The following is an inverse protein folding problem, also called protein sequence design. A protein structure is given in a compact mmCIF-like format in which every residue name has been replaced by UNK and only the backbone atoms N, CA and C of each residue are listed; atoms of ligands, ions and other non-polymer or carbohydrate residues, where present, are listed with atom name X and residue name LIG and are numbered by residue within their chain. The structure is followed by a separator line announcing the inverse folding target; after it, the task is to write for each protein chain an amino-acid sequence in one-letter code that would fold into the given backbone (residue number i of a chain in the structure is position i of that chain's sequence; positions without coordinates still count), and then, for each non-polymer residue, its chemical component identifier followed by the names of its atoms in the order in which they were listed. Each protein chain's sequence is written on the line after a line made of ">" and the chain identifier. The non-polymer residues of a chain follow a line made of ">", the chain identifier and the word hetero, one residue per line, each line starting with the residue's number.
data_IF_444381845274
#
_entry.id   IF_444381845274
#
_cell.length_a   1.000
_cell.length_b   1.000
_cell.length_c   1.000
_cell.angle_alpha   90.00
_cell.angle_beta   90.00
_cell.angle_gamma   90.00
#
_symmetry.space_group_name_H-M   'P 1'
#
loop_
_entity.id
_entity.type
_entity.pdbx_description
1 polymer ?
#
# COMPACT_ATOMS: atom_id res chain seq x y z
N UNK A 1 13.48 -7.13 -17.88
CA UNK A 1 14.44 -5.48 -18.14
C UNK A 1 13.16 -4.33 -18.65
N UNK A 2 12.72 -4.69 -19.29
CA UNK A 2 11.60 -3.76 -19.93
C UNK A 2 10.80 -3.57 -18.96
N UNK A 3 9.83 -4.23 -18.20
CA UNK A 3 9.33 -3.59 -17.29
C UNK A 3 9.84 -2.37 -16.31
N UNK A 4 11.04 -2.78 -15.70
CA UNK A 4 11.22 -1.57 -15.18
C UNK A 4 11.86 -0.06 -15.31
N UNK A 5 11.91 -0.47 -16.90
CA UNK A 5 12.27 0.88 -17.35
C UNK A 5 11.53 1.53 -17.87
N UNK A 6 10.17 0.68 -17.96
CA UNK A 6 8.86 1.59 -18.10
C UNK A 6 8.56 1.60 -17.43
N UNK A 7 8.51 0.99 -15.86
CA UNK A 7 8.02 1.72 -14.99
C UNK A 7 9.42 3.02 -14.38
N UNK A 8 10.11 2.97 -14.63
CA UNK A 8 11.00 3.92 -13.87
C UNK A 8 10.87 5.06 -14.83
N UNK A 9 10.22 4.85 -16.04
CA UNK A 9 9.93 6.20 -16.88
C UNK A 9 8.71 6.41 -16.31
N UNK A 10 7.28 5.96 -16.64
CA UNK A 10 6.37 6.66 -15.56
C UNK A 10 6.18 7.34 -14.76
N UNK A 11 6.95 6.10 -13.90
CA UNK A 11 7.19 7.06 -12.28
C UNK A 11 8.01 8.43 -12.02
N UNK A 12 9.03 8.65 -13.02
CA UNK A 12 9.81 9.48 -13.18
C UNK A 12 8.97 11.04 -13.83
N UNK A 13 8.78 10.67 -14.29
CA UNK A 13 7.38 11.37 -15.84
C UNK A 13 6.90 12.19 -14.94
N UNK A 14 5.85 11.13 -13.94
CA UNK A 14 4.96 11.85 -12.39
C UNK A 14 5.77 12.80 -12.05
N UNK A 15 7.04 12.46 -11.30
CA UNK A 15 7.88 12.95 -10.36
C UNK A 15 7.95 14.49 -10.94
N UNK A 16 8.42 14.47 -12.28
CA UNK A 16 8.72 15.82 -12.86
C UNK A 16 7.64 16.05 -13.41
N UNK A 17 6.58 16.14 -13.43
CA UNK A 17 5.68 16.95 -14.19
C UNK A 17 4.09 16.80 -13.97
N UNK A 18 3.87 16.40 -12.31
CA UNK A 18 2.80 16.40 -11.41
C UNK A 18 2.69 17.23 -10.63
N UNK A 19 1.90 18.47 -11.39
CA UNK A 19 1.45 19.43 -10.08
C UNK A 19 2.25 19.09 -8.76
N UNK A 20 2.70 20.15 -7.83
CA UNK A 20 2.93 19.85 -6.63
C UNK A 20 2.11 20.96 -5.91
N UNK A 21 1.40 20.64 -4.85
CA UNK A 21 1.18 19.42 -4.47
C UNK A 21 -0.03 18.81 -4.85
N UNK A 22 0.95 17.15 -4.98
CA UNK A 22 -0.83 15.95 -6.07
C UNK A 22 -1.46 15.86 -4.76
N UNK A 23 -2.58 15.40 -4.99
CA UNK A 23 -3.73 14.99 -4.86
C UNK A 23 -4.21 14.01 -3.48
N UNK A 24 -2.91 13.39 -3.29
CA UNK A 24 -2.47 12.41 -2.00
C UNK A 24 -1.64 12.62 -1.42
N UNK A 25 -2.27 13.61 -0.30
CA UNK A 25 -1.89 14.15 0.88
C UNK A 25 -0.39 14.55 0.59
N UNK A 26 0.07 14.86 -0.40
CA UNK A 26 1.96 14.75 -0.57
C UNK A 26 2.30 16.48 0.48
N UNK A 27 1.67 17.20 0.63
CA UNK A 27 1.78 18.45 1.11
C UNK A 27 1.79 18.06 2.64
N UNK A 28 0.87 17.43 3.17
CA UNK A 28 1.18 16.94 4.49
C UNK A 28 1.84 16.02 4.51
N UNK A 29 2.37 15.12 3.92
CA UNK A 29 3.62 14.15 3.46
C UNK A 29 5.31 15.10 3.67
N UNK A 30 5.13 15.88 2.84
CA UNK A 30 6.17 16.99 3.14
C UNK A 30 6.26 17.63 3.78
N UNK A 31 5.70 17.93 4.75
CA UNK A 31 5.31 18.86 5.61
C UNK A 31 6.42 18.20 6.91
N UNK A 32 5.70 16.71 6.85
CA UNK A 32 6.37 15.55 8.34
C UNK A 32 8.02 15.19 7.96
N UNK A 33 8.17 15.28 6.65
CA UNK A 33 9.88 15.06 6.12
C UNK A 33 10.27 16.35 7.20
N UNK A 34 10.04 17.53 6.80
CA UNK A 34 10.54 18.78 7.05
C UNK A 34 10.68 18.81 8.47
N UNK A 35 9.79 18.49 9.20
CA UNK A 35 9.61 18.45 11.15
C UNK A 35 10.31 17.29 11.51
N UNK A 36 10.51 16.01 10.72
CA UNK A 36 11.40 15.16 11.07
C UNK A 36 13.02 15.40 10.80
N UNK A 37 13.10 15.71 9.79
CA UNK A 37 14.62 16.54 9.59
C UNK A 37 15.27 17.76 10.48
N UNK A 38 14.27 18.99 11.07
CA UNK A 38 14.13 19.76 11.54
C UNK A 38 14.65 19.79 13.47
N UNK A 39 13.75 18.57 13.77
CA UNK A 39 13.56 17.93 14.94
C UNK A 39 13.37 16.61 14.95
N UNK A 40 14.42 15.22 14.47
CA UNK A 40 13.92 14.25 14.78
C UNK A 40 13.85 13.20 15.84
N UNK A 41 12.65 13.16 15.22
CA UNK A 41 11.92 12.43 17.13
C UNK A 41 11.15 10.78 16.83
N UNK A 42 11.81 9.92 16.92
CA UNK A 42 11.38 8.47 16.56
C UNK A 42 9.90 8.36 17.16
N UNK A 43 9.68 8.43 18.44
CA UNK A 43 8.05 9.03 19.01
C UNK A 43 7.62 10.43 18.83
N UNK A 44 7.36 11.07 17.58
CA UNK A 44 6.57 11.89 17.63
C UNK A 44 5.23 12.31 18.30
N UNK A 45 5.34 13.04 18.68
CA UNK A 45 3.68 13.51 18.81
C UNK A 45 2.99 14.25 17.47
N UNK A 46 2.14 13.80 16.89
CA UNK A 46 1.60 13.79 15.54
C UNK A 46 0.60 15.13 16.15
N UNK A 47 0.09 15.28 16.78
CA UNK A 47 -0.51 16.62 17.11
C UNK A 47 -0.27 17.83 16.79
N UNK A 48 1.38 17.78 17.44
CA UNK A 48 2.68 18.91 17.10
C UNK A 48 2.36 19.16 15.34
N UNK A 49 2.36 18.50 14.61
CA UNK A 49 2.38 18.35 13.23
C UNK A 49 1.76 19.76 12.63
N UNK A 50 2.65 20.97 11.67
CA UNK A 50 2.23 21.81 10.87
C UNK A 50 2.72 21.55 9.60
N UNK A 51 1.58 22.46 8.59
CA UNK A 51 1.81 22.32 7.38
C UNK A 51 2.94 22.97 6.90
N UNK A 52 3.67 23.13 6.02
CA UNK A 52 4.74 23.97 5.19
C UNK A 52 3.61 25.01 4.30
N UNK A 53 4.56 25.76 3.73
CA UNK A 53 3.68 26.50 2.90
C UNK A 53 4.19 25.96 1.47
N UNK A 54 2.94 25.93 0.53
CA UNK A 54 2.69 25.25 -0.57
C UNK A 54 4.00 25.57 -1.37
N UNK A 55 4.26 27.29 -1.23
CA UNK A 55 5.50 27.44 -2.09
C UNK A 55 6.68 27.59 -1.91
N UNK A 56 7.04 27.78 -0.31
CA UNK A 56 8.28 27.04 -0.16
C UNK A 56 7.97 26.64 1.03
N UNK A 57 9.24 25.70 1.09
CA UNK A 57 8.97 24.65 1.96
C UNK A 57 9.81 24.79 3.49
N UNK A 58 10.61 25.99 3.24
CA UNK A 58 11.06 26.32 4.27
C UNK A 58 10.28 26.88 5.37
N UNK A 59 9.05 27.32 5.09
CA UNK A 59 8.34 27.78 5.29
C UNK A 59 6.54 27.41 6.05
N UNK A 60 6.84 27.64 7.54
CA UNK A 60 5.71 26.77 8.37
C UNK A 60 4.16 27.89 8.21
N UNK A 61 3.38 27.16 7.91
CA UNK A 61 1.88 28.00 8.36
C UNK A 61 1.51 27.50 9.98
N UNK A 62 0.51 28.36 10.25
CA UNK A 62 -0.75 28.07 11.24
C UNK A 62 -1.38 26.50 10.86
N UNK A 63 -1.48 26.20 10.06
CA UNK A 63 -2.57 24.96 9.34
C UNK A 63 -2.10 23.55 10.06
N UNK A 64 -2.57 23.24 11.71
CA UNK A 64 -2.23 22.08 11.79
C UNK A 64 -2.41 20.88 10.61
N UNK A 65 -1.34 19.61 10.54
CA UNK A 65 -1.32 18.40 9.76
C UNK A 65 -2.24 17.22 10.18
N UNK A 66 -2.45 16.67 9.63
CA UNK A 66 -3.17 15.46 9.72
C UNK A 66 -2.72 14.04 9.87
N UNK A 67 -1.30 14.29 9.62
CA UNK A 67 -0.58 13.00 8.88
C UNK A 67 -0.30 12.03 10.45
N UNK A 68 -0.45 10.91 10.76
CA UNK A 68 -0.39 10.08 12.03
C UNK A 68 0.42 8.94 11.68
N UNK A 69 1.41 9.15 10.45
CA UNK A 69 2.02 7.80 10.75
C UNK A 69 3.78 7.88 11.43
N UNK A 70 3.94 6.44 11.51
CA UNK A 70 5.05 6.97 12.85
C UNK A 70 5.96 7.17 11.75
N UNK A 71 7.49 7.70 12.09
CA UNK A 71 8.67 8.57 11.68
C UNK A 71 9.54 8.22 10.72
N UNK A 72 9.56 6.69 10.52
CA UNK A 72 10.85 6.17 9.95
C UNK A 72 11.17 6.47 8.32
N UNK A 73 10.08 6.29 7.34
CA UNK A 73 10.05 7.42 5.90
C UNK A 73 10.28 8.57 6.25
N UNK A 74 9.81 9.15 7.00
CA UNK A 74 9.67 10.81 6.97
C UNK A 74 11.39 11.24 7.62
N UNK A 75 12.02 10.56 8.85
CA UNK A 75 13.21 10.79 8.83
C UNK A 75 14.26 10.32 8.05
N UNK A 76 13.98 9.20 7.23
CA UNK A 76 15.06 8.59 6.04
C UNK A 76 14.97 9.70 4.58
N UNK A 77 13.79 10.27 4.14
CA UNK A 77 13.54 11.22 3.21
C UNK A 77 13.87 12.38 3.38
N UNK A 78 13.88 13.00 4.79
CA UNK A 78 14.34 14.11 5.25
C UNK A 78 15.71 14.36 5.31
N UNK A 79 16.97 13.12 5.15
CA UNK A 79 17.40 13.07 4.97
C UNK A 79 18.00 13.79 3.73
N UNK A 80 17.77 13.76 2.37
CA UNK A 80 17.50 14.57 1.58
C UNK A 80 17.63 16.15 1.42
N UNK A 81 17.36 16.63 2.47
CA UNK A 81 16.98 17.99 2.84
C UNK A 81 18.20 18.82 3.24
N UNK A 82 19.11 18.11 3.34
CA UNK A 82 20.88 18.24 3.94
C UNK A 82 21.20 18.66 2.53
N UNK A 83 20.74 18.36 1.34
CA UNK A 83 21.48 18.51 -0.03
C UNK A 83 20.47 19.75 -0.64
N UNK A 84 19.65 19.36 -0.80
CA UNK A 84 18.21 20.38 -1.18
C UNK A 84 16.80 20.60 -0.25
N UNK A 85 16.13 21.59 -0.85
CA UNK A 85 15.15 21.91 -0.90
C UNK A 85 13.77 21.67 -1.51
N UNK A 86 14.19 21.49 -3.13
CA UNK A 86 13.27 20.86 -4.24
C UNK A 86 12.72 19.37 -3.72
N UNK A 87 11.61 19.90 -3.89
CA UNK A 87 10.63 18.90 -3.93
C UNK A 87 10.41 17.87 -4.73
N UNK A 88 11.07 18.27 -6.36
CA UNK A 88 11.27 17.08 -7.27
C UNK A 88 12.52 15.96 -6.49
N UNK A 89 13.50 16.75 -5.88
CA UNK A 89 14.04 16.00 -5.45
C UNK A 89 13.62 14.50 -4.36
N UNK A 90 13.19 15.19 -3.55
CA UNK A 90 12.21 14.53 -2.62
C UNK A 90 11.18 13.41 -3.14
N UNK A 91 10.81 13.76 -4.64
CA UNK A 91 9.75 12.72 -5.58
C UNK A 91 10.75 11.77 -6.62
N UNK A 92 12.02 12.38 -6.53
CA UNK A 92 13.19 11.10 -7.40
C UNK A 92 13.52 10.37 -6.15
N UNK A 93 13.58 10.74 -4.49
CA UNK A 93 14.25 9.74 -4.12
C UNK A 93 12.95 8.25 -3.65
N UNK A 94 11.87 9.16 -4.01
CA UNK A 94 10.47 8.17 -4.17
C UNK A 94 10.30 7.10 -5.06
N UNK A 95 11.18 7.86 -6.03
CA UNK A 95 11.06 7.00 -7.61
C UNK A 95 12.19 5.57 -7.07
N UNK A 96 13.12 6.26 -6.63
CA UNK A 96 13.90 4.80 -6.20
C UNK A 96 13.70 4.11 -5.32
N UNK A 97 12.73 4.31 -4.23
CA UNK A 97 11.93 3.37 -3.22
C UNK A 97 11.23 2.49 -4.29
N UNK A 98 10.14 3.29 -4.81
CA UNK A 98 9.51 2.45 -5.93
C UNK A 98 10.27 1.26 -6.56
N UNK A 99 11.54 1.60 -7.14
CA UNK A 99 11.82 0.92 -8.49
C UNK A 99 12.91 -0.06 -7.54
N UNK A 100 13.11 -0.05 -6.27
CA UNK A 100 14.04 -1.05 -5.30
C UNK A 100 12.98 -1.55 -4.88
N UNK A 101 11.72 -1.40 -4.59
CA UNK A 101 10.33 -2.27 -4.14
C UNK A 101 9.86 -3.58 -5.67
N UNK A 102 9.89 -2.20 -6.43
CA UNK A 102 9.63 -3.83 -7.71
C UNK A 102 10.66 -4.57 -8.42
N UNK A 103 11.91 -3.93 -8.39
CA UNK A 103 13.03 -4.88 -8.60
C UNK A 103 13.33 -6.61 -7.67
N UNK A 104 13.14 -5.96 -5.93
CA UNK A 104 13.07 -6.88 -5.42
C UNK A 104 11.79 -8.09 -5.72
N UNK A 105 10.86 -7.71 -5.52
CA UNK A 105 9.56 -8.15 -6.27
C UNK A 105 9.17 -9.29 -7.50
N UNK A 106 10.33 -8.69 -8.12
CA UNK A 106 10.34 -9.35 -9.34
C UNK A 106 11.54 -10.43 -9.26
N UNK A 107 12.59 -10.10 -8.80
CA UNK A 107 13.65 -10.71 -8.31
C UNK A 107 12.92 -12.31 -7.91
N UNK A 108 12.10 -12.01 -6.41
CA UNK A 108 11.55 -13.16 -5.79
C UNK A 108 10.51 -14.09 -6.52
N UNK A 109 9.47 -13.08 -6.93
CA UNK A 109 8.86 -14.11 -7.96
C UNK A 109 8.91 -14.55 -9.01
N UNK A 110 9.92 -13.82 -9.93
CA UNK A 110 10.87 -14.73 -10.55
C UNK A 110 11.51 -16.05 -10.44
N UNK A 111 11.85 -15.87 -9.30
CA UNK A 111 12.86 -17.02 -8.63
C UNK A 111 12.12 -18.33 -8.48
N UNK A 112 10.73 -18.12 -7.55
CA UNK A 112 9.75 -18.61 -7.42
C UNK A 112 9.42 -19.54 -8.26
N UNK A 113 8.42 -18.92 -9.27
CA UNK A 113 7.79 -19.13 -10.83
C UNK A 113 8.77 -20.22 -11.43
N UNK A 114 10.22 -19.93 -11.67
CA UNK A 114 11.14 -20.50 -12.55
C UNK A 114 11.37 -20.19 -13.78
N UNK A 115 11.22 -20.87 -14.73
CA UNK A 115 11.16 -20.87 -16.32
C UNK A 115 9.84 -21.20 -16.84
N UNK A 116 9.27 -20.30 -17.80
CA UNK A 116 7.97 -20.52 -18.22
C UNK A 116 6.81 -19.59 -18.63
N UNK A 117 6.16 -19.37 -19.46
CA UNK A 117 5.07 -18.71 -19.59
C UNK A 117 4.24 -17.60 -18.39
N UNK A 118 3.94 -18.46 -17.23
CA UNK A 118 3.55 -17.86 -15.73
C UNK A 118 4.48 -16.95 -15.27
N UNK A 119 6.20 -16.96 -15.56
CA UNK A 119 6.99 -15.91 -15.31
C UNK A 119 6.98 -14.45 -16.23
N UNK A 120 6.41 -14.72 -17.48
CA UNK A 120 6.46 -13.45 -17.94
C UNK A 120 5.20 -12.90 -17.64
N UNK A 121 3.46 -13.60 -17.82
CA UNK A 121 2.16 -12.69 -17.03
C UNK A 121 2.57 -12.21 -15.64
N UNK A 122 3.25 -12.65 -14.24
CA UNK A 122 3.66 -12.04 -13.43
C UNK A 122 4.86 -11.02 -13.24
N UNK A 123 5.67 -11.22 -14.54
CA UNK A 123 6.62 -9.59 -14.23
C UNK A 123 5.17 -8.83 -15.05
N UNK A 124 4.72 -8.58 -15.83
CA UNK A 124 3.49 -7.65 -16.11
C UNK A 124 2.89 -7.40 -14.74
N UNK A 125 2.42 -8.36 -14.84
CA UNK A 125 1.36 -8.15 -13.39
C UNK A 125 1.76 -7.14 -12.52
N UNK A 126 2.59 -7.70 -11.48
CA UNK A 126 3.68 -7.03 -10.57
C UNK A 126 3.77 -5.45 -10.33
N UNK A 127 3.89 -5.04 -11.97
CA UNK A 127 4.18 -3.67 -11.93
C UNK A 127 2.91 -2.98 -11.87
N UNK A 128 1.88 -3.69 -12.40
CA UNK A 128 0.61 -3.57 -12.55
C UNK A 128 -0.43 -3.34 -11.48
N UNK A 129 -0.26 -2.88 -10.07
CA UNK A 129 -1.02 -2.04 -9.29
C UNK A 129 -1.65 -0.69 -9.60
N UNK A 130 -2.90 -0.74 -9.07
CA UNK A 130 -3.33 0.33 -9.44
C UNK A 130 -2.58 1.90 -9.19
N UNK A 131 -2.65 2.72 -9.79
CA UNK A 131 -1.74 3.86 -9.40
C UNK A 131 -0.37 3.62 -8.91
N UNK A 132 0.47 2.64 -9.13
CA UNK A 132 1.70 2.49 -8.65
C UNK A 132 2.67 3.71 -9.26
N UNK A 133 2.95 4.03 -10.79
CA UNK A 133 3.35 5.33 -10.78
C UNK A 133 3.22 6.40 -10.26
N UNK A 134 2.27 6.77 -9.95
CA UNK A 134 2.02 8.14 -9.75
C UNK A 134 2.03 7.70 -8.08
N UNK A 135 1.57 6.91 -6.82
CA UNK A 135 2.22 6.44 -5.83
C UNK A 135 3.92 6.87 -5.87
N UNK A 136 4.60 6.07 -6.76
CA UNK A 136 6.27 6.00 -6.81
C UNK A 136 6.67 7.07 -6.94
N UNK A 137 5.75 7.87 -7.56
CA UNK A 137 6.22 9.21 -8.44
C UNK A 137 6.02 10.38 -6.82
N UNK A 138 5.62 10.35 -5.94
CA UNK A 138 5.35 11.49 -5.12
C UNK A 138 5.53 11.18 -3.96
N UNK A 139 5.55 12.38 -2.63
CA UNK A 139 6.23 12.01 -1.69
C UNK A 139 5.00 11.33 -0.62
N UNK A 140 5.65 10.17 -0.63
CA UNK A 140 4.66 9.29 0.34
C UNK A 140 5.07 8.05 0.90
N UNK A 141 4.64 7.72 2.21
CA UNK A 141 5.58 6.92 2.99
C UNK A 141 4.58 5.17 2.23
N UNK A 142 3.68 5.22 1.74
CA UNK A 142 3.80 3.97 0.59
C UNK A 142 4.88 3.37 0.49
N UNK A 143 5.45 3.67 -0.88
CA UNK A 143 6.53 3.40 -1.17
C UNK A 143 7.31 3.18 -0.07
N UNK A 144 8.03 3.05 1.22
CA UNK A 144 8.25 2.55 1.91
C UNK A 144 7.78 1.06 2.34
N UNK A 145 6.36 0.94 2.91
CA UNK A 145 5.48 0.14 3.29
C UNK A 145 5.59 -0.84 1.98
N UNK A 146 5.30 -0.32 0.29
CA UNK A 146 5.99 -1.56 -0.72
C UNK A 146 7.32 -2.09 -0.48
N UNK A 147 8.06 -1.27 0.38
CA UNK A 147 9.52 -2.35 0.28
C UNK A 147 9.37 -3.01 1.46
N UNK A 148 8.69 -2.86 2.34
CA UNK A 148 8.49 -3.76 3.71
C UNK A 148 7.43 -5.21 3.06
N UNK A 149 6.80 -4.75 2.03
CA UNK A 149 5.87 -5.87 1.33
C UNK A 149 6.42 -6.57 0.91
N UNK A 150 7.63 -6.19 -0.29
CA UNK A 150 8.36 -7.41 -1.30
C UNK A 150 9.19 -8.05 -0.41
N UNK A 151 9.82 -7.42 0.87
CA UNK A 151 10.77 -8.04 1.97
C UNK A 151 10.20 -9.55 2.92
N UNK A 152 8.38 -8.87 3.22
CA UNK A 152 7.72 -10.42 3.72
C UNK A 152 7.47 -10.93 2.20
N UNK A 153 7.34 -10.69 1.48
CA UNK A 153 7.42 -11.64 0.17
C UNK A 153 8.13 -12.57 -0.37
N UNK A 154 9.47 -11.87 -0.28
CA UNK A 154 10.29 -12.63 0.00
C UNK A 154 10.92 -13.73 1.14
N UNK A 155 10.09 -13.79 1.88
CA UNK A 155 10.51 -14.22 3.00
C UNK A 155 9.37 -15.66 2.99
N UNK A 156 8.19 -14.89 2.27
CA UNK A 156 7.41 -16.00 2.04
C UNK A 156 7.51 -17.29 1.04
N UNK A 157 8.32 -16.87 -0.39
CA UNK A 157 8.67 -17.32 -1.04
C UNK A 157 9.74 -18.09 -0.62
N UNK A 158 10.25 -18.31 0.22
CA UNK A 158 11.43 -18.93 0.79
C UNK A 158 12.77 -18.42 -0.34
N UNK A 159 13.26 -17.53 -0.60
CA UNK A 159 13.92 -17.20 -1.52
C UNK A 159 15.62 -16.61 -0.81
N UNK A 160 14.93 -16.52 0.54
CA UNK A 160 16.52 -16.52 1.54
C UNK A 160 15.95 -16.00 2.68
N UNK A 161 16.81 -16.49 3.94
CA UNK A 161 16.70 -16.03 5.60
C UNK A 161 15.09 -16.08 6.14
N UNK A 162 13.68 -16.90 5.79
CA UNK A 162 12.82 -17.31 5.73
C UNK A 162 12.18 -16.01 7.01
N UNK A 163 12.43 -16.79 8.48
CA UNK A 163 11.50 -16.31 9.10
C UNK A 163 12.07 -14.30 9.60
N UNK A 164 13.87 -14.21 9.79
CA UNK A 164 14.31 -13.07 9.35
C UNK A 164 13.90 -12.40 8.84
N UNK A 165 13.43 -12.53 7.32
CA UNK A 165 12.74 -11.80 6.40
C UNK A 165 11.52 -11.01 6.58
N UNK A 166 10.40 -11.84 7.41
CA UNK A 166 9.43 -12.03 7.80
C UNK A 166 9.60 -10.79 9.36
N UNK A 167 10.23 -10.87 9.92
CA UNK A 167 10.69 -10.02 10.65
C UNK A 167 10.95 -9.01 10.81
N UNK A 168 11.86 -8.31 9.89
CA UNK A 168 12.33 -7.41 9.55
C UNK A 168 11.34 -6.52 8.60
N UNK A 169 10.53 -7.20 7.97
CA UNK A 169 9.10 -6.88 6.65
C UNK A 169 8.39 -6.31 7.88
N UNK A 170 7.68 -7.11 9.14
CA UNK A 170 6.96 -6.70 9.75
C UNK A 170 6.81 -5.31 10.40
N UNK A 171 8.63 -5.10 11.08
CA UNK A 171 9.22 -4.29 11.97
C UNK A 171 9.18 -3.00 10.83
N UNK A 172 9.94 -3.01 9.27
CA UNK A 172 9.73 -2.14 8.94
C UNK A 172 8.41 -1.77 8.70
N UNK A 173 7.68 -2.70 8.25
CA UNK A 173 6.11 -2.00 7.67
C UNK A 173 5.38 -1.37 8.91
N UNK A 174 5.44 -2.00 10.21
CA UNK A 174 4.95 -1.16 11.37
C UNK A 174 5.88 0.33 11.59
N UNK A 175 6.65 0.67 11.20
CA UNK A 175 7.44 2.14 11.77
C UNK A 175 7.19 2.32 10.21
N UNK A 176 6.65 2.42 9.32
CA UNK A 176 5.84 3.03 8.31
C UNK A 176 4.52 3.36 8.27
N UNK A 177 3.24 2.07 8.59
CA UNK A 177 2.14 2.35 8.42
C UNK A 177 1.70 1.35 9.15
N UNK A 178 0.35 1.81 10.42
CA UNK A 178 -0.42 0.71 10.85
C UNK A 178 -0.90 -0.09 9.63
N UNK A 179 -1.80 0.27 9.01
CA UNK A 179 -2.40 -0.87 7.88
C UNK A 179 -1.18 -1.64 7.28
N UNK A 180 0.15 -1.26 6.54
CA UNK A 180 0.69 -2.09 6.20
C UNK A 180 1.08 -3.15 7.04
N UNK A 181 1.37 -2.96 8.04
CA UNK A 181 1.61 -4.16 9.66
C UNK A 181 0.51 -5.04 9.54
N UNK A 182 -0.83 -4.26 9.91
CA UNK A 182 -1.63 -5.17 9.86
C UNK A 182 -2.22 -6.16 8.39
N UNK A 183 -2.02 -5.25 7.91
CA UNK A 183 -2.31 -6.50 6.60
C UNK A 183 -0.90 -7.25 5.96
N UNK A 184 0.20 -6.95 6.17
CA UNK A 184 1.24 -8.14 5.90
C UNK A 184 1.45 -9.24 7.73
N UNK A 185 1.19 -9.04 8.74
CA UNK A 185 1.04 -9.47 9.76
C UNK A 185 -0.31 -10.59 9.78
N UNK A 186 -1.22 -10.11 8.91
CA UNK A 186 -2.36 -10.83 8.89
C UNK A 186 -1.88 -12.15 7.87
N UNK A 187 -1.11 -11.99 6.78
CA UNK A 187 -0.45 -12.76 5.72
C UNK A 187 0.61 -13.54 6.54
N UNK A 188 1.61 -13.21 7.02
CA UNK A 188 2.42 -13.90 7.80
C UNK A 188 2.11 -14.66 8.87
N UNK A 189 1.10 -14.33 9.93
CA UNK A 189 0.31 -15.16 10.49
C UNK A 189 -0.69 -16.51 10.17
N UNK A 190 -1.40 -16.25 8.82
CA UNK A 190 -1.77 -17.56 8.03
C UNK A 190 -0.86 -18.25 7.61
N UNK A 191 0.03 -17.73 7.10
CA UNK A 191 1.00 -18.35 6.24
C UNK A 191 1.57 -19.25 7.04
N UNK A 192 2.13 -18.76 8.31
CA UNK A 192 2.96 -19.71 9.18
C UNK A 192 2.16 -20.39 9.97
N UNK A 193 1.15 -20.02 10.59
CA UNK A 193 0.17 -20.35 11.83
C UNK A 193 -0.86 -21.33 11.01
N UNK A 194 -1.10 -21.73 9.71
CA UNK A 194 -2.47 -22.16 9.40
C UNK A 194 -1.54 -23.67 8.81
N UNK A 195 -0.08 -24.33 8.54
CA UNK A 195 0.38 -25.46 8.63
C UNK A 195 0.32 -25.87 9.87
N UNK A 196 0.76 -25.60 11.13
CA UNK A 196 1.05 -25.61 12.03
C UNK A 196 -0.20 -25.79 13.13
N UNK A 197 -1.26 -25.19 12.63
CA UNK A 197 -2.72 -25.53 13.43
C UNK A 197 -2.71 -26.86 13.03
N UNK A 198 -2.37 -27.05 11.27
CA UNK A 198 -3.05 -28.83 10.71
C UNK A 198 -2.12 -29.58 11.37
N UNK A 199 -0.99 -29.18 12.22
CA UNK A 199 -0.28 -30.79 12.12
C UNK A 199 0.57 -30.89 11.35
N UNK A 200 1.00 -30.23 10.69
CA UNK A 200 1.68 -30.41 8.77
C UNK A 200 3.27 -29.71 9.27
N UNK A 201 3.78 -29.35 9.98
CA UNK A 201 4.79 -28.30 10.60
C UNK A 201 5.20 -28.57 12.16
N UNK A 202 5.95 -28.89 12.43
CA UNK A 202 6.04 -28.59 13.79
C UNK A 202 6.95 -27.32 14.11
N UNK A 203 6.41 -27.25 15.79
CA UNK A 203 6.79 -25.72 15.91
C UNK A 203 8.45 -25.73 16.32
N UNK A 204 8.92 -24.11 15.32
CA UNK A 204 10.21 -24.31 16.05
C UNK A 204 10.66 -23.16 16.47
N UNK A 205 10.81 -22.82 17.71
CA UNK A 205 10.78 -21.46 18.08
C UNK A 205 11.79 -20.48 17.57
N UNK A 206 13.20 -21.17 16.86
CA UNK A 206 14.14 -20.58 15.94
C UNK A 206 13.23 -19.81 14.66
N UNK A 207 12.10 -20.58 14.11
CA UNK A 207 11.06 -19.91 12.64
C UNK A 207 10.12 -18.94 13.55
N UNK A 208 9.86 -18.70 14.81
CA UNK A 208 8.57 -17.81 15.01
C UNK A 208 9.10 -16.81 15.86
N UNK A 209 10.09 -16.52 16.56
CA UNK A 209 10.75 -15.58 17.47
C UNK A 209 10.95 -14.15 16.41
N UNK A 210 11.90 -14.10 15.27
CA UNK A 210 12.09 -13.38 14.41
C UNK A 210 10.90 -12.63 13.92
N UNK A 211 10.02 -13.73 13.93
CA UNK A 211 8.83 -12.65 13.20
C UNK A 211 7.67 -12.13 14.01
N UNK A 212 7.70 -12.98 15.75
CA UNK A 212 7.21 -12.19 17.07
C UNK A 212 7.91 -10.62 17.31
N UNK A 213 9.09 -10.67 17.58
CA UNK A 213 10.46 -10.03 17.41
C UNK A 213 9.76 -8.58 16.81
N UNK A 214 9.80 -8.71 14.90
CA UNK A 214 9.59 -8.09 13.86
C UNK A 214 8.21 -7.10 14.32
N UNK A 215 7.00 -7.82 14.49
CA UNK A 215 5.63 -7.58 14.78
C UNK A 215 5.74 -6.56 16.29
N UNK A 216 6.32 -7.24 16.80
CA UNK A 216 6.44 -6.40 18.51
C UNK A 216 7.41 -5.07 18.26
N UNK A 217 8.49 -4.89 17.48
CA UNK A 217 9.21 -4.01 16.99
C UNK A 217 8.41 -2.90 16.09
N UNK A 218 7.45 -3.86 15.18
CA UNK A 218 6.70 -2.95 14.40
C UNK A 218 5.72 -2.35 14.66
N UNK A 219 4.95 -2.88 15.95
CA UNK A 219 3.81 -2.59 17.09
C UNK A 219 4.44 -1.17 17.95
N UNK A 220 5.16 -1.37 18.34
CA UNK A 220 6.26 -0.39 19.58
C UNK A 220 5.52 1.37 19.25
N UNK A 221 6.23 2.10 18.01
CA UNK A 221 5.14 3.37 17.70
C UNK A 221 3.86 3.69 18.20
N UNK A 222 2.63 2.94 17.89
CA UNK A 222 1.83 2.72 18.25
C UNK A 222 1.05 2.38 19.63
N UNK A 223 1.97 1.44 20.25
CA UNK A 223 2.19 1.38 21.68
C UNK A 223 2.30 2.56 22.57
N UNK A 224 3.10 2.91 22.10
CA UNK A 224 3.38 4.35 22.61
C UNK A 224 2.86 5.21 22.68
N UNK A 225 2.31 5.52 21.05
CA UNK A 225 1.09 6.49 21.42
C UNK A 225 -0.49 6.27 22.49
N UNK A 226 -0.30 4.87 22.01
CA UNK A 226 -1.55 4.42 22.58
C UNK A 226 -1.43 4.96 24.44
N UNK A 227 -0.19 5.04 25.12
CA UNK A 227 0.05 4.83 26.44
C UNK A 227 0.08 6.49 26.93
N UNK A 228 0.24 6.88 25.63
CA UNK A 228 0.64 8.69 26.11
C UNK A 228 -0.88 9.36 25.69
N UNK A 229 -2.15 8.74 24.89
CA UNK A 229 -3.08 9.50 24.00
C UNK A 229 -4.27 8.80 24.49
N UNK A 230 -3.95 7.49 24.82
CA UNK A 230 -5.20 6.27 25.11
C UNK A 230 -5.60 6.03 23.72
N UNK A 231 -5.10 6.49 22.25
CA UNK A 231 -5.39 5.80 20.98
C UNK A 231 -4.29 5.65 20.53
N UNK A 232 -3.98 4.37 19.88
CA UNK A 232 -3.64 4.19 18.56
C UNK A 232 -2.89 5.13 17.50
N UNK A 233 -3.86 5.67 17.21
CA UNK A 233 -3.20 6.39 16.29
C UNK A 233 -3.69 7.55 16.24
N UNK A 234 -3.61 8.97 16.17
CA UNK A 234 -3.73 10.37 16.60
C UNK A 234 -5.05 10.93 15.47
N UNK A 235 -5.67 11.11 16.18
CA UNK A 235 -7.00 11.83 15.05
C UNK A 235 -7.27 13.56 15.24
N UNK A 236 -6.82 14.19 14.17
CA UNK A 236 -7.08 15.77 14.69
C UNK A 236 -8.29 15.85 14.17
N UNK A 237 -9.54 15.83 15.34
CA UNK A 237 -10.47 15.75 15.58
C UNK A 237 -10.85 17.72 14.60
N UNK A 238 -9.98 18.63 15.08
CA UNK A 238 -10.14 19.80 14.47
C UNK A 238 -10.24 20.10 13.43
N UNK A 239 -9.31 19.45 12.52
CA UNK A 239 -9.54 19.24 10.95
C UNK A 239 -10.57 18.79 10.27
N UNK A 240 -10.98 18.03 10.63
CA UNK A 240 -12.38 16.63 9.88
C UNK A 240 -13.83 17.13 10.98
N UNK A 241 -14.00 17.54 12.31
CA UNK A 241 -14.95 17.86 12.68
C UNK A 241 -15.73 18.00 12.40
N UNK A 242 -17.26 17.41 11.81
CA UNK A 242 -18.17 18.41 11.40
C UNK A 242 -18.99 18.72 13.05
N UNK A 243 -19.47 19.44 13.41
CA UNK A 243 -20.13 19.69 15.04
C UNK A 243 -21.40 18.34 14.88
N UNK A 244 -21.89 17.43 15.86
CA UNK A 244 -22.55 16.47 16.27
C UNK A 244 -23.90 17.04 15.85
N UNK A 245 -24.61 18.01 16.00
CA UNK A 245 -25.99 18.37 15.69
C UNK A 245 -26.21 18.47 14.01
N UNK A 246 -24.87 19.01 13.12
CA UNK A 246 -24.91 18.95 11.24
C UNK A 246 -24.43 17.73 11.34
N UNK A 247 -24.41 16.57 11.93
CA UNK A 247 -23.86 15.21 11.17
C UNK A 247 -25.18 15.00 10.68
N UNK A 248 -24.99 13.91 9.54
CA UNK A 248 -26.53 13.61 8.67
C UNK A 248 -26.11 12.00 9.53
N UNK A 249 -27.70 12.05 10.26
CA UNK A 249 -27.71 10.33 10.73
C UNK A 249 -28.08 9.35 9.46
N UNK A 250 -26.63 8.63 9.15
CA UNK A 250 -26.41 7.74 7.72
C UNK A 250 -26.35 6.30 8.72
N UNK A 251 -27.26 5.78 8.02
CA UNK A 251 -26.99 3.96 8.57
C UNK A 251 -26.00 2.89 8.05
N UNK A 252 -25.78 2.19 8.83
CA UNK A 252 -24.65 1.21 8.65
C UNK A 252 -24.88 0.95 6.79
N UNK A 253 -26.15 0.87 6.42
CA UNK A 253 -26.05 0.27 5.44
C UNK A 253 -26.08 1.31 3.94
N UNK A 254 -26.55 2.17 4.48
CA UNK A 254 -26.18 3.46 3.70
C UNK A 254 -24.43 3.93 3.59
N UNK A 255 -23.57 3.95 4.42
CA UNK A 255 -22.43 3.91 4.99
C UNK A 255 -21.68 2.65 3.97
N UNK A 256 -22.30 1.92 3.98
CA UNK A 256 -21.06 0.29 3.23
C UNK A 256 -21.29 0.69 1.88
N UNK A 257 -22.48 0.66 0.94
CA UNK A 257 -22.78 1.16 -0.20
C UNK A 257 -21.87 2.37 -0.26
N UNK A 258 -21.85 4.01 0.50
CA UNK A 258 -20.69 5.02 0.26
C UNK A 258 -19.67 4.20 0.19
N UNK A 259 -19.19 3.94 1.16
CA UNK A 259 -17.87 3.12 1.52
C UNK A 259 -17.26 2.41 0.30
N UNK A 260 -17.84 1.11 -0.51
CA UNK A 260 -17.81 0.68 -1.29
C UNK A 260 -17.56 1.23 -2.78
N UNK A 261 -18.72 2.53 -2.79
CA UNK A 261 -19.04 3.28 -3.94
C UNK A 261 -17.64 4.16 -3.96
N UNK A 262 -16.81 4.56 -2.68
CA UNK A 262 -15.83 5.44 -2.67
C UNK A 262 -14.78 4.59 -3.19
N UNK A 263 -14.45 3.50 -2.42
CA UNK A 263 -13.21 2.66 -2.65
C UNK A 263 -13.27 2.26 -4.09
N UNK A 264 -14.02 1.82 -4.92
CA UNK A 264 -14.53 2.30 -6.68
C UNK A 264 -13.93 3.06 -6.95
N UNK A 265 -14.40 4.56 -6.71
CA UNK A 265 -14.28 5.59 -7.53
C UNK A 265 -12.87 6.49 -7.43
N UNK A 266 -12.28 6.11 -5.61
CA UNK A 266 -10.82 6.01 -5.64
C UNK A 266 -9.75 5.13 -6.01
N UNK A 267 -10.43 4.10 -6.72
CA UNK A 267 -9.66 2.81 -8.12
C UNK A 267 -9.47 3.42 -9.30
N UNK A 268 -8.22 3.52 -9.95
CA UNK A 268 -7.87 4.62 -11.25
C UNK A 268 -8.75 4.45 -12.20
N UNK A 269 -10.04 3.44 -12.17
CA UNK A 269 -11.18 3.67 -13.40
C UNK A 269 -11.95 4.65 -13.05
N UNK A 270 -12.32 5.67 -12.08
CA UNK A 270 -12.96 6.55 -11.86
C UNK A 270 -12.31 7.75 -12.37
N UNK A 271 -10.85 8.03 -12.73
CA UNK A 271 -10.48 9.00 -13.89
C UNK A 271 -11.05 9.24 -15.19
N UNK A 272 -11.18 7.95 -15.56
CA UNK A 272 -11.99 7.46 -17.18
C UNK A 272 -13.64 7.60 -16.55
N UNK A 273 -13.95 8.04 -15.62
CA UNK A 273 -15.67 8.60 -15.56
C UNK A 273 -16.24 7.14 -15.71
N UNK A 274 -15.74 5.74 -15.49
CA UNK A 274 -16.33 4.93 -15.39
C UNK A 274 -17.38 4.66 -14.18
N UNK A 275 -18.46 4.04 -14.52
CA UNK A 275 -19.44 3.17 -13.11
C UNK A 275 -19.12 2.83 -12.39
N UNK A 276 -19.50 2.99 -11.52
CA UNK A 276 -18.94 2.51 -9.75
C UNK A 276 -19.19 0.91 -10.05
N UNK A 277 -19.86 0.71 -11.13
CA UNK A 277 -19.92 -1.00 -10.95
C UNK A 277 -18.58 -1.60 -12.04
N UNK A 278 -18.23 -0.89 -12.78
CA UNK A 278 -16.83 -1.33 -13.89
C UNK A 278 -15.47 -1.05 -12.70
N UNK A 279 -15.67 0.02 -12.37
CA UNK A 279 -14.61 0.38 -11.19
C UNK A 279 -14.66 -0.73 -10.59
N UNK A 280 -15.73 -1.46 -9.45
CA UNK A 280 -15.39 -2.39 -8.27
C UNK A 280 -15.19 -3.56 -9.16
N UNK A 281 -15.44 -4.08 -10.43
CA UNK A 281 -15.16 -5.02 -10.87
C UNK A 281 -14.10 -4.96 -11.41
N UNK A 282 -13.40 -3.95 -11.88
CA UNK A 282 -11.78 -3.75 -11.94
C UNK A 282 -10.77 -4.06 -10.85
N UNK A 283 -11.53 -3.19 -9.71
CA UNK A 283 -10.80 -3.97 -8.27
C UNK A 283 -11.08 -4.88 -8.29
N UNK A 284 -11.80 -5.83 -8.04
CA UNK A 284 -12.11 -6.95 -8.02
C UNK A 284 -11.21 -8.34 -8.44
N UNK A 285 -11.20 -7.83 -10.11
CA UNK A 285 -10.52 -9.06 -10.88
C UNK A 285 -9.19 -9.78 -10.50
N UNK A 286 -8.35 -8.50 -10.06
CA UNK A 286 -6.94 -9.41 -9.74
C UNK A 286 -7.06 -10.38 -8.65
N UNK A 287 -8.41 -9.81 -7.46
CA UNK A 287 -8.27 -10.84 -6.34
C UNK A 287 -9.26 -12.43 -6.73
N UNK A 288 -9.97 -12.14 -7.71
CA UNK A 288 -10.72 -13.48 -8.11
C UNK A 288 -9.82 -14.01 -8.87
N UNK A 289 -8.66 -13.59 -10.06
CA UNK A 289 -8.15 -13.99 -10.81
C UNK A 289 -6.84 -14.68 -9.87
N UNK A 290 -6.14 -14.60 -8.31
CA UNK A 290 -5.43 -14.92 -7.53
C UNK A 290 -6.44 -15.86 -6.72
N UNK A 291 -7.50 -15.83 -6.40
CA UNK A 291 -8.34 -16.61 -5.99
C UNK A 291 -8.62 -18.22 -6.57
N UNK A 292 -8.44 -17.56 -8.39
CA UNK A 292 -8.82 -18.92 -9.13
C UNK A 292 -7.06 -19.51 -9.08
N UNK A 293 -6.39 -18.76 -9.02
CA UNK A 293 -4.63 -19.65 -9.42
C UNK A 293 -4.55 -19.87 -7.97
N UNK A 294 -4.40 -19.36 -7.02
CA UNK A 294 -4.05 -20.09 -5.65
C UNK A 294 -5.28 -21.65 -5.71
N UNK A 295 -6.69 -22.05 -6.46
CA UNK A 295 -7.10 -23.67 -6.30
C UNK A 295 -6.39 -24.14 -7.78
N UNK A 296 -5.62 -23.26 -8.79
CA UNK A 296 -5.20 -24.38 -9.47
C UNK A 296 -3.84 -24.89 -9.48
N UNK A 297 -3.06 -24.30 -8.83
CA UNK A 297 -1.23 -24.15 -8.57
C UNK A 297 -1.17 -24.08 -6.80
N UNK A 298 -1.11 -25.56 -5.83
CA UNK A 298 -1.37 -25.90 -4.59
C UNK A 298 0.02 -25.01 -3.83
N UNK A 299 1.43 -25.04 -5.10
CA UNK A 299 2.15 -24.30 -4.35
C UNK A 299 2.18 -23.24 -4.48
N UNK A 300 1.94 -22.37 -5.43
CA UNK A 300 1.14 -20.52 -5.87
C UNK A 300 0.02 -20.71 -4.29
N UNK A 301 -0.85 -21.57 -4.52
CA UNK A 301 -1.87 -21.17 -3.36
C UNK A 301 -1.32 -21.43 -1.80
N UNK A 302 0.00 -21.97 -1.56
CA UNK A 302 0.68 -22.24 -0.11
C UNK A 302 1.01 -20.35 0.17
N UNK A 303 1.25 -19.21 -0.70
CA UNK A 303 1.74 -17.85 -0.77
C UNK A 303 -0.16 -17.69 -1.09
N UNK A 304 -0.68 -17.79 -1.89
CA UNK A 304 -1.51 -16.82 -2.39
C UNK A 304 -2.87 -16.19 -1.35
N UNK A 305 -3.67 -17.51 -0.93
CA UNK A 305 -4.13 -17.65 0.12
C UNK A 305 -4.45 -16.84 1.22
N UNK A 306 -2.98 -16.92 1.76
CA UNK A 306 -2.44 -16.26 2.89
C UNK A 306 -3.12 -14.38 2.67
N UNK A 307 -2.17 -13.99 1.46
CA UNK A 307 -2.32 -12.68 0.91
C UNK A 307 -3.98 -12.25 0.28
N UNK A 308 -4.72 -13.31 0.24
CA UNK A 308 -6.68 -13.07 -0.56
C UNK A 308 -7.04 -13.09 0.97
N UNK A 309 -7.00 -13.80 2.33
CA UNK A 309 -6.91 -13.33 3.33
C UNK A 309 -6.63 -12.43 4.19
N UNK A 310 -6.14 -12.10 4.33
CA UNK A 310 -5.16 -10.55 4.41
C UNK A 310 -6.36 -9.47 3.84
N UNK A 311 -5.99 -9.54 2.48
CA UNK A 311 -7.54 -8.90 2.26
C UNK A 311 -8.61 -8.58 2.38
N UNK A 312 -8.66 -9.70 2.62
CA UNK A 312 -10.24 -9.56 3.12
C UNK A 312 -10.24 -9.32 4.47
N UNK A 313 -9.13 -9.46 5.55
CA UNK A 313 -9.07 -8.95 6.97
C UNK A 313 -8.48 -7.33 7.04
N UNK A 314 -8.16 -7.05 6.45
CA UNK A 314 -7.44 -5.54 5.83
C UNK A 314 -9.16 -4.53 5.82
N UNK A 315 -9.99 -5.42 4.66
CA UNK A 315 -11.05 -4.99 3.96
C UNK A 315 -11.96 -4.58 5.11
N UNK A 316 -12.35 -5.54 6.44
CA UNK A 316 -13.20 -5.34 6.98
C UNK A 316 -12.55 -4.29 8.21
N UNK A 317 -11.41 -4.60 8.77
CA UNK A 317 -10.70 -3.34 9.60
C UNK A 317 -11.08 -1.60 9.14
N UNK A 318 -10.59 -2.39 7.62
CA UNK A 318 -10.58 -0.70 7.03
C UNK A 318 -11.90 0.00 6.86
N UNK A 319 -12.73 -1.25 6.70
CA UNK A 319 -14.38 -0.59 6.98
C UNK A 319 -14.98 -0.24 8.45
N UNK A 320 -14.35 -0.77 9.39
CA UNK A 320 -14.77 -0.71 10.58
C UNK A 320 -14.39 0.79 11.04
N UNK A 321 -12.94 0.82 11.05
CA UNK A 321 -12.22 1.88 11.15
C UNK A 321 -12.82 3.38 10.72
N UNK A 322 -13.06 2.89 9.18
CA UNK A 322 -13.86 3.98 8.13
C UNK A 322 -15.33 4.20 8.51
N UNK A 323 -15.90 3.30 9.29
CA UNK A 323 -17.49 3.57 10.13
C UNK A 323 -16.99 4.09 11.39
N UNK A 324 -16.12 3.81 12.40
CA UNK A 324 -15.78 4.32 13.62
C UNK A 324 -15.40 6.10 13.40
N UNK A 325 -14.66 6.06 12.11
CA UNK A 325 -14.19 7.52 12.00
C UNK A 325 -15.16 8.75 11.29
N UNK A 326 -16.52 7.99 10.81
CA UNK A 326 -17.44 8.81 10.48
C UNK A 326 -18.56 8.97 11.79
N UNK A 327 -18.75 7.85 12.39
CA UNK A 327 -19.21 8.15 13.79
C UNK A 327 -19.13 9.25 14.67
N UNK A 328 -17.60 9.30 14.73
CA UNK A 328 -16.89 10.39 15.55
C UNK A 328 -16.43 11.51 15.01
N UNK A 329 -16.14 12.04 13.74
CA UNK A 329 -15.66 13.09 13.02
C UNK A 329 -16.59 13.21 11.78
N UNK A 330 -17.71 12.58 11.14
CA UNK A 330 -18.13 13.05 10.16
C UNK A 330 -17.40 12.63 8.73
N UNK A 331 -16.04 11.82 9.11
CA UNK A 331 -14.97 11.99 8.30
C UNK A 331 -15.57 11.15 7.18
N UNK A 332 -15.91 11.40 5.63
CA UNK A 332 -15.83 9.93 4.66
C UNK A 332 -15.04 9.71 3.66
N UNK A 333 -13.80 10.55 3.94
CA UNK A 333 -12.84 10.22 2.64
C UNK A 333 -11.60 8.87 3.00
N UNK A 334 -11.79 8.00 4.21
CA UNK A 334 -10.85 7.12 5.04
C UNK A 334 -10.72 6.20 3.30
N UNK A 335 -11.76 6.12 2.82
CA UNK A 335 -11.99 4.56 1.75
C UNK A 335 -10.64 4.83 0.56
N UNK A 336 -9.62 4.33 0.72
CA UNK A 336 -8.40 4.26 -0.04
C UNK A 336 -7.82 2.71 -0.47
N UNK A 337 -8.28 3.07 -1.79
CA UNK A 337 -7.53 1.30 -2.69
C UNK A 337 -5.90 1.52 -2.20
N UNK A 338 -5.16 2.67 -2.11
CA UNK A 338 -3.54 2.36 -2.23
C UNK A 338 -3.71 1.51 -0.89
N UNK A 339 -3.95 1.52 0.14
CA UNK A 339 -4.23 0.54 1.43
C UNK A 339 -3.81 -0.85 1.36
N UNK A 340 -3.98 -0.99 -0.48
CA UNK A 340 -3.88 -2.71 -0.49
C UNK A 340 -3.05 -2.96 -1.10
N UNK A 341 -1.45 -2.21 -1.59
CA UNK A 341 -0.48 -2.31 -2.62
C UNK A 341 -0.05 -2.93 -1.80
N UNK A 342 0.23 -2.89 -0.41
CA UNK A 342 1.53 -3.94 0.42
C UNK A 342 0.53 -5.34 -0.05
N UNK A 343 -0.20 -5.65 -0.45
CA UNK A 343 -0.57 -7.13 -0.58
C UNK A 343 -0.27 -7.61 -1.79
N UNK A 344 0.16 -6.69 -2.75
CA UNK A 344 -0.16 -6.76 -4.54
C UNK A 344 1.06 -7.91 -4.88
N UNK A 345 2.10 -8.15 -4.49
CA UNK A 345 3.00 -8.80 -4.77
C UNK A 345 2.74 -10.50 -4.65
N UNK A 346 1.31 -10.67 -3.51
CA UNK A 346 1.07 -12.27 -3.20
C UNK A 346 0.30 -12.14 -4.00
N UNK A 347 -0.59 -11.03 -4.46
CA UNK A 347 -2.10 -11.00 -5.61
C UNK A 347 -1.16 -11.41 -6.77
N UNK A 348 -0.57 -10.35 -7.17
CA UNK A 348 0.47 -10.44 -8.39
C UNK A 348 0.83 -12.49 -9.04
N UNK A 349 1.63 -12.75 -7.76
CA UNK A 349 1.61 -14.09 -7.93
C UNK A 349 1.05 -15.00 -8.01
N UNK A 350 -0.36 -15.10 -7.01
CA UNK A 350 -1.93 -15.55 -7.49
C UNK A 350 -2.51 -15.76 -8.30
N UNK A 351 -2.67 -14.63 -9.18
CA UNK A 351 -3.28 -14.33 -10.24
C UNK A 351 -2.73 -14.89 -11.34
N UNK A 352 -1.27 -15.20 -11.80
CA UNK A 352 -0.76 -15.44 -13.01
C UNK A 352 -1.43 -17.24 -13.66
N UNK A 353 -1.50 -18.11 -12.64
CA UNK A 353 -2.04 -18.69 -12.68
C UNK A 353 -3.63 -19.17 -13.08
N UNK A 354 -4.35 -18.27 -12.50
CA UNK A 354 -5.33 -17.76 -13.05
C UNK A 354 -5.70 -17.34 -14.03
N UNK A 355 -5.18 -16.57 -14.70
CA UNK A 355 -5.01 -16.45 -16.27
C UNK A 355 -4.45 -17.33 -17.03
N UNK A 356 -3.39 -17.93 -16.72
CA UNK A 356 -3.45 -19.43 -17.55
C UNK A 356 -4.41 -20.40 -17.67
N UNK A 357 -5.77 -20.41 -16.47
CA UNK A 357 -6.32 -21.42 -16.06
C UNK A 357 -7.44 -20.38 -17.07
N UNK A 358 -7.48 -19.68 -17.13
CA UNK A 358 -8.65 -18.50 -17.68
C UNK A 358 -8.41 -18.74 -19.37
N UNK A 359 -7.02 -18.87 -19.71
CA UNK A 359 -6.74 -18.85 -20.61
C UNK A 359 -6.93 -20.24 -21.85
N UNK A 360 -6.79 -21.68 -21.12
CA UNK A 360 -6.89 -23.03 -21.33
C UNK A 360 -8.56 -22.61 -21.26
N UNK A 361 -9.31 -21.93 -21.14
CA UNK A 361 -10.73 -22.26 -20.95
C UNK A 361 -11.30 -21.32 -21.72
N UNK A 362 -10.73 -20.10 -22.19
CA UNK A 362 -11.33 -19.26 -23.13
C UNK A 362 -10.48 -17.96 -23.51
N UNK A 363 -9.07 -18.02 -24.47
CA UNK A 363 -8.19 -17.02 -24.36
C UNK A 363 -8.57 -15.88 -24.65
N UNK A 364 -9.77 -15.01 -25.06
CA UNK A 364 -10.05 -13.93 -25.31
C UNK A 364 -10.32 -13.20 -23.87
N UNK A 365 -11.15 -14.09 -23.22
CA UNK A 365 -11.34 -13.78 -21.80
C UNK A 365 -10.25 -13.04 -20.70
N UNK A 366 -9.14 -14.38 -21.35
CA UNK A 366 -7.92 -13.92 -20.29
C UNK A 366 -7.35 -12.63 -20.79
N UNK A 367 -7.43 -12.31 -22.21
CA UNK A 367 -7.05 -11.07 -22.62
C UNK A 367 -7.26 -9.97 -21.59
N UNK A 368 -8.86 -9.94 -21.59
CA UNK A 368 -9.68 -9.13 -21.29
C UNK A 368 -9.12 -8.64 -19.76
N UNK A 369 -9.44 -9.65 -18.85
CA UNK A 369 -9.13 -9.65 -17.70
C UNK A 369 -7.39 -9.16 -17.79
N UNK A 370 -6.83 -9.63 -18.14
CA UNK A 370 -4.94 -9.08 -17.95
C UNK A 370 -5.74 -7.13 -18.72
N UNK A 371 -6.32 -7.05 -19.71
CA UNK A 371 -6.31 -5.32 -20.12
C UNK A 371 -6.79 -4.82 -18.58
N UNK A 372 -7.97 -5.67 -18.03
CA UNK A 372 -8.85 -4.93 -17.02
C UNK A 372 -7.68 -4.75 -15.93
N UNK A 373 -6.90 -5.56 -15.92
CA UNK A 373 -5.02 -4.90 -14.21
C UNK A 373 -4.69 -3.90 -15.21
N UNK A 374 -4.24 -4.09 -16.72
CA UNK A 374 -3.57 -2.99 -17.10
C UNK A 374 -4.04 -1.52 -17.15
N UNK A 375 -5.27 -1.25 -17.32
CA UNK A 375 -5.81 -0.10 -17.59
C UNK A 375 -5.76 1.07 -16.63
N UNK A 376 -5.86 0.06 -15.05
CA UNK A 376 -5.85 1.04 -14.20
C UNK A 376 -4.68 1.39 -13.88
N UNK A 377 -3.56 1.25 -14.18
CA UNK A 377 -2.36 1.23 -14.01
C UNK A 377 -1.72 2.86 -14.69
N UNK A 378 -2.32 2.89 -15.73
CA UNK A 378 -2.08 4.02 -16.74
C UNK A 378 -2.47 4.73 -15.62
N UNK A 379 -2.14 5.96 -15.15
CA UNK A 379 -2.77 7.04 -14.62
C UNK A 379 -3.21 8.04 -15.83
N UNK A 380 -4.55 8.32 -15.55
CA UNK A 380 -5.61 9.15 -16.66
C UNK A 380 -5.24 10.35 -16.34
N UNK A 381 -5.00 10.90 -15.04
CA UNK A 381 -4.55 12.36 -15.24
C UNK A 381 -3.50 12.30 -15.67
N UNK A 382 -2.05 11.65 -15.49
CA UNK A 382 -0.55 11.28 -16.05
C UNK A 382 -0.84 12.06 -17.47
N UNK A 383 -1.56 10.71 -18.19
CA UNK A 383 -1.48 11.32 -19.74
C UNK A 383 -2.18 12.14 -19.82
N UNK A 384 -3.02 12.72 -19.60
CA UNK A 384 -4.35 13.75 -20.17
C UNK A 384 -3.04 15.42 -19.73
N UNK A 385 -2.42 14.93 -18.42
CA UNK A 385 -1.18 16.17 -18.25
C UNK A 385 -0.36 16.35 -19.26
N UNK A 386 0.32 14.91 -19.75
CA UNK A 386 1.13 14.86 -21.10
C UNK A 386 0.74 15.20 -22.28
N UNK A 387 -0.83 14.69 -22.51
CA UNK A 387 -0.54 15.03 -24.27
C UNK A 387 -1.34 16.47 -24.37
N UNK A 388 -1.41 17.15 -23.33
CA UNK A 388 -2.37 18.42 -23.67
C UNK A 388 -1.57 19.58 -22.81
N UNK A 389 -0.15 19.59 -22.70
CA UNK A 389 0.82 20.20 -22.70
C UNK A 389 1.82 19.70 -23.92
#
# INVERSE_FOLDING_TARGET
>A
MVVLVVFAALTTMVALRMPYPSTFDELPHVSVVRAQYEHPAPFADASTYRMVSRDDLARWTTASNYINHPPLYYMMIGQMLRVTSDVYALRLANVVLALVALAIGLWAGVRYLGAGGDRTVFVILIACFPKAPLIGGIVNNDNLANIAAVIVFVGLTGAGGGAWLLGIGLALAGWTKLTALVSLGTAVIIARGWPLMRGRRAWRFADLWPIALGGAVGALPYLVNYARTGHLLYVNEALYGVPLADRPQIYIQDYTVFFFATLADKWPAAEFQLPVVFSAILALAPVALAALGSRADRRIGAIGWPFLAAFGVTLVIHFWFGWSAFQRIGDQSIAQSRYYAVLWPGIALAATPGIRALAQWWRPLAVLAMLMILIPTVPGGAITALLLR
#
